data_IF_879421415319
#
_entry.id   IF_879421415319
#
_cell.length_a   1.000
_cell.length_b   1.000
_cell.length_c   1.000
_cell.angle_alpha   90.00
_cell.angle_beta   90.00
_cell.angle_gamma   90.00
#
_symmetry.space_group_name_H-M   'P 1'
#
loop_
_entity.id
_entity.type
_entity.pdbx_description
1 polymer ?
#
# COMPACT_ATOMS: atom_id res chain seq x y z
N UNK A 1 0.74 -1.48 -11.42
CA UNK A 1 1.01 -1.44 -10.19
C UNK A 1 0.06 -0.50 -9.03
N UNK A 2 -0.35 -0.88 -8.20
CA UNK A 2 -1.47 -0.32 -7.66
C UNK A 2 -1.59 1.37 -7.59
N UNK A 3 -0.44 2.10 -7.58
CA UNK A 3 -0.32 3.50 -8.33
C UNK A 3 -0.72 3.75 -9.56
N UNK A 4 -0.15 2.34 -10.90
CA UNK A 4 -0.69 2.79 -11.98
C UNK A 4 -2.11 2.94 -11.68
N UNK A 5 -2.99 2.22 -11.48
CA UNK A 5 -4.24 1.65 -11.23
C UNK A 5 -5.15 3.16 -11.17
N UNK A 6 -4.71 3.58 -9.70
CA UNK A 6 -5.38 4.89 -9.11
C UNK A 6 -4.65 6.31 -9.88
N UNK A 7 -3.53 6.14 -10.77
CA UNK A 7 -3.33 7.43 -12.06
C UNK A 7 -4.18 6.98 -13.06
N UNK A 8 -4.33 5.58 -13.34
CA UNK A 8 -5.63 5.76 -14.47
C UNK A 8 -7.04 5.83 -14.77
N UNK A 9 -7.03 6.25 -13.04
CA UNK A 9 -8.26 6.27 -12.16
C UNK A 9 -9.00 4.79 -12.64
N UNK A 10 -8.77 3.60 -12.79
CA UNK A 10 -8.73 2.07 -12.91
C UNK A 10 -9.69 1.59 -11.46
N UNK A 11 -10.77 1.94 -11.44
CA UNK A 11 -11.59 1.41 -10.07
C UNK A 11 -11.16 -0.23 -9.77
N UNK A 12 -11.05 -1.04 -11.00
CA UNK A 12 -11.72 -2.52 -10.43
C UNK A 12 -10.15 -3.12 -10.50
N UNK A 13 -9.28 -2.63 -11.00
CA UNK A 13 -7.63 -2.99 -10.76
C UNK A 13 -7.50 -2.06 -9.25
N UNK A 14 -8.02 -0.98 -8.68
CA UNK A 14 -7.02 -0.42 -7.80
C UNK A 14 -7.84 -1.48 -6.64
N UNK A 15 -8.85 -1.66 -6.86
CA UNK A 15 -9.93 -2.90 -5.70
C UNK A 15 -9.01 -3.83 -5.62
N UNK A 16 -8.78 -4.42 -6.85
CA UNK A 16 -7.71 -6.02 -7.05
C UNK A 16 -6.57 -5.56 -6.66
N UNK A 17 -5.89 -4.88 -6.60
CA UNK A 17 -4.35 -4.40 -6.22
C UNK A 17 -4.55 -4.00 -4.86
N UNK A 18 -5.79 -3.68 -3.86
CA UNK A 18 -5.72 -3.69 -2.81
C UNK A 18 -6.01 -4.87 -1.98
N UNK A 19 -6.78 -6.13 -2.46
CA UNK A 19 -6.37 -6.98 -1.94
C UNK A 19 -5.24 -7.87 -2.04
N UNK A 20 -3.98 -7.66 -2.55
CA UNK A 20 -2.98 -8.06 -1.93
C UNK A 20 -2.43 -7.10 -0.85
N UNK A 21 -2.63 -6.33 -0.57
CA UNK A 21 -2.45 -5.68 1.02
C UNK A 21 -3.28 -5.91 2.29
N UNK A 22 -4.19 -6.26 2.01
CA UNK A 22 -5.39 -6.67 3.22
C UNK A 22 -5.40 -8.32 3.38
N UNK A 23 -5.59 -8.82 2.34
CA UNK A 23 -5.38 -10.50 2.54
C UNK A 23 -4.53 -11.00 3.64
N UNK A 24 -5.25 -11.27 4.51
CA UNK A 24 -4.34 -12.50 5.49
C UNK A 24 -3.20 -13.42 4.87
N UNK A 25 -3.55 -13.90 3.38
CA UNK A 25 -2.49 -14.91 2.65
C UNK A 25 -1.47 -14.68 2.16
N UNK A 26 -1.84 -12.96 2.31
CA UNK A 26 -0.55 -12.14 1.15
C UNK A 26 0.23 -11.36 2.23
N UNK A 27 0.58 -9.96 1.67
CA UNK A 27 0.87 -9.12 2.49
C UNK A 27 0.02 -8.49 3.80
N UNK A 28 -1.17 -8.98 4.08
CA UNK A 28 -1.95 -8.75 4.91
C UNK A 28 -1.31 -8.67 6.67
N UNK A 29 -0.67 -9.66 6.90
CA UNK A 29 -0.22 -9.76 8.02
C UNK A 29 1.12 -8.99 8.27
N UNK A 30 1.78 -8.47 7.16
CA UNK A 30 3.45 -8.08 7.25
C UNK A 30 2.64 -6.53 7.30
N UNK A 31 1.61 -6.27 6.47
CA UNK A 31 0.69 -4.83 6.97
C UNK A 31 0.40 -4.58 8.06
N UNK A 32 -0.36 -5.45 8.78
CA UNK A 32 -0.57 -5.44 10.08
C UNK A 32 0.13 -4.79 10.98
N UNK A 33 1.26 -5.33 10.81
CA UNK A 33 2.20 -5.45 11.90
C UNK A 33 2.84 -3.97 11.73
N UNK A 34 3.37 -3.65 10.73
CA UNK A 34 4.69 -2.60 10.12
C UNK A 34 3.33 -1.16 10.00
N UNK A 35 2.13 -1.63 9.23
CA UNK A 35 1.51 -0.26 8.74
C UNK A 35 -0.16 -0.54 9.49
N UNK A 36 -0.16 -0.48 10.08
CA UNK A 36 -1.45 -1.16 11.17
C UNK A 36 -2.44 0.42 10.47
N UNK A 37 -2.05 1.93 10.25
CA UNK A 37 -3.20 2.82 9.93
C UNK A 37 -3.72 2.50 8.38
N UNK A 38 -2.20 2.49 7.89
CA UNK A 38 -2.54 2.37 6.06
C UNK A 38 -3.03 0.89 5.69
N UNK A 39 -2.95 -0.25 6.30
CA UNK A 39 -3.45 -1.41 6.35
C UNK A 39 -5.23 -1.07 6.83
N UNK A 40 -5.60 -0.40 7.52
CA UNK A 40 -7.08 -0.12 7.61
C UNK A 40 -7.52 0.97 7.16
N UNK A 41 -6.48 2.14 6.55
CA UNK A 41 -7.47 2.97 5.23
C UNK A 41 -7.56 1.93 4.02
N UNK A 42 -6.57 0.97 3.73
CA UNK A 42 -6.91 0.98 2.48
C UNK A 42 -8.10 -0.69 2.25
N UNK A 43 -8.50 -1.00 3.49
CA UNK A 43 -9.54 -1.65 3.75
C UNK A 43 -10.89 -0.67 3.58
N UNK A 44 -10.73 0.62 4.34
CA UNK A 44 -11.69 1.31 4.08
C UNK A 44 -11.83 1.95 2.57
N UNK A 45 -10.74 2.19 2.24
CA UNK A 45 -10.88 2.95 0.73
C UNK A 45 -11.76 1.63 0.24
N UNK A 46 -11.23 0.25 -0.53
CA UNK A 46 -11.76 -1.10 -0.63
C UNK A 46 -13.25 -0.96 -0.77
N UNK A 47 -14.05 -0.85 0.48
CA UNK A 47 -15.19 -0.79 0.43
C UNK A 47 -16.44 0.44 -0.30
N UNK A 48 -15.43 1.60 -0.28
CA UNK A 48 -15.93 2.77 -0.22
C UNK A 48 -15.86 2.76 -1.81
N UNK A 49 -14.72 1.96 -2.86
CA UNK A 49 -14.54 2.26 -3.84
C UNK A 49 -15.66 1.25 -4.92
N UNK A 50 -16.21 0.36 -3.86
CA UNK A 50 -17.19 -0.61 -4.40
C UNK A 50 -18.63 0.09 -4.06
N UNK A 51 -18.59 0.71 -2.82
CA UNK A 51 -19.96 1.71 -2.94
C UNK A 51 -20.14 3.03 -4.06
N UNK A 52 -19.10 3.84 -4.11
CA UNK A 52 -18.82 5.15 -5.19
C UNK A 52 -18.08 5.16 -6.59
N UNK A 53 -17.58 3.87 -6.55
CA UNK A 53 -16.95 4.01 -7.86
C UNK A 53 -15.62 5.57 -8.05
N UNK A 54 -15.37 5.50 -8.97
CA UNK A 54 -14.58 6.73 -9.67
C UNK A 54 -14.38 7.93 -8.72
N UNK A 55 -15.57 8.24 -9.15
CA UNK A 55 -15.45 9.54 -8.00
C UNK A 55 -14.88 9.93 -6.43
N UNK A 56 -15.20 8.76 -5.96
CA UNK A 56 -14.60 9.04 -4.42
C UNK A 56 -12.86 8.42 -4.88
N UNK A 57 -12.51 7.91 -6.09
CA UNK A 57 -11.34 7.38 -6.53
C UNK A 57 -10.06 8.60 -6.28
N UNK A 58 -11.21 9.70 -7.41
CA UNK A 58 -10.49 10.95 -7.93
C UNK A 58 -10.13 11.37 -6.69
N UNK A 59 -11.35 11.98 -5.64
CA UNK A 59 -11.51 12.82 -4.38
C UNK A 59 -10.49 12.54 -3.92
N UNK A 60 -9.86 11.17 -3.54
CA UNK A 60 -8.73 10.81 -2.30
C UNK A 60 -7.45 10.22 -3.01
N UNK A 61 -7.16 10.36 -4.32
CA UNK A 61 -6.61 10.30 -5.10
C UNK A 61 -4.87 10.66 -5.21
N UNK A 62 -4.92 11.55 -4.53
CA UNK A 62 -3.34 12.41 -3.85
C UNK A 62 -3.19 11.12 -2.32
N UNK A 63 -4.34 11.16 -1.71
CA UNK A 63 -4.02 10.50 -0.35
C UNK A 63 -3.46 9.23 -0.25
N UNK A 64 -4.04 8.74 -1.38
CA UNK A 64 -3.80 6.80 -1.83
C UNK A 64 -2.55 6.98 -2.30
N UNK A 65 -2.01 7.71 -3.28
CA UNK A 65 -0.32 8.19 -4.05
C UNK A 65 0.48 8.16 -2.81
N UNK A 66 0.25 9.28 -2.03
CA UNK A 66 1.27 9.56 -1.19
C UNK A 66 1.36 8.59 0.18
N UNK A 67 0.16 7.35 0.66
CA UNK A 67 0.12 6.59 1.53
C UNK A 67 0.96 5.61 0.56
N UNK A 68 1.25 5.21 -0.39
CA UNK A 68 1.75 4.17 -1.29
C UNK A 68 3.16 4.43 -1.53
N UNK A 69 3.29 5.59 -1.63
CA UNK A 69 4.83 6.73 -1.56
C UNK A 69 5.72 6.20 -0.32
N UNK A 70 4.97 6.66 0.84
CA UNK A 70 5.37 6.59 2.20
C UNK A 70 5.59 5.27 2.03
N UNK A 71 5.17 3.69 2.24
CA UNK A 71 5.55 2.35 2.52
C UNK A 71 6.45 2.62 1.92
N UNK A 72 6.57 2.45 0.36
CA UNK A 72 7.58 2.31 -0.60
C UNK A 72 9.13 2.55 0.14
N UNK A 73 9.26 3.69 0.39
CA UNK A 73 10.26 4.90 1.02
C UNK A 73 10.85 3.79 2.48
N UNK A 74 9.65 3.80 3.52
CA UNK A 74 9.67 3.22 4.49
C UNK A 74 10.24 1.75 4.86
N UNK A 75 10.21 0.81 3.05
CA UNK A 75 10.59 -0.57 3.03
C UNK A 75 11.84 -0.39 2.28
N UNK A 76 11.98 0.59 1.50
CA UNK A 76 13.72 0.53 1.57
C UNK A 76 14.69 1.15 2.10
N UNK A 77 14.16 2.19 3.20
CA UNK A 77 15.28 2.45 4.17
C UNK A 77 15.63 1.46 5.13
N UNK A 78 14.58 0.43 5.22
CA UNK A 78 14.90 -0.85 6.27
C UNK A 78 15.49 -1.84 5.22
N UNK A 79 15.52 -1.96 4.23
CA UNK A 79 16.36 -3.25 3.75
C UNK A 79 17.67 -2.67 3.40
N UNK A 80 18.06 -0.72 3.16
CA UNK A 80 19.15 -0.60 3.69
C UNK A 80 19.80 -0.62 4.51
N UNK A 81 19.14 -0.63 5.51
CA UNK A 81 19.87 -0.49 7.07
C UNK A 81 19.76 -2.00 7.40
N UNK A 82 19.25 -2.82 7.36
CA UNK A 82 19.81 -4.35 7.07
C UNK A 82 20.95 -4.99 6.17
N UNK A 83 21.15 -4.26 4.98
CA UNK A 83 22.51 -4.61 4.06
C UNK A 83 23.21 -3.77 4.79
N UNK A 84 23.57 -2.94 5.19
CA UNK A 84 24.57 -2.00 5.73
C UNK A 84 25.07 -2.63 7.48
N UNK A 85 23.66 -3.50 8.22
CA UNK A 85 24.05 -4.10 9.14
C UNK A 85 25.07 -5.30 9.10
N UNK A 86 24.17 -6.29 7.76
CA UNK A 86 24.48 -7.40 7.38
C UNK A 86 26.63 -7.61 7.00
N UNK A 87 27.16 -6.33 6.12
CA UNK A 87 27.98 -6.26 5.68
C UNK A 87 29.47 -5.55 7.06
N UNK A 88 28.97 -4.89 8.00
CA UNK A 88 29.67 -4.68 9.13
C UNK A 88 29.75 -5.77 9.90
N UNK A 89 29.19 -7.21 10.18
CA UNK A 89 29.32 -8.34 10.81
C UNK A 89 30.31 -9.37 9.86
N UNK A 90 30.36 -9.14 8.55
CA UNK A 90 30.98 -9.50 7.95
C UNK A 90 32.48 -9.61 7.91
N UNK A 91 33.29 -8.37 8.56
CA UNK A 91 34.58 -7.42 8.45
C UNK A 91 35.51 -8.42 10.09
#
# INVERSE_FOLDING_TARGET
>A
QVKDSIEDEDVEKTIDNFEIFIDPKKCGPLMIEQFFEEHRDIRLWKVRLKDRGVDYLKDNKEKMLNMFDNIEVTITKKLRNEISYSADKSQ
#
